data_IF_764479559636
#
_entry.id   IF_764479559636
#
_cell.length_a   1.000
_cell.length_b   1.000
_cell.length_c   1.000
_cell.angle_alpha   90.00
_cell.angle_beta   90.00
_cell.angle_gamma   90.00
#
_symmetry.space_group_name_H-M   'P 1'
#
loop_
_entity.id
_entity.type
_entity.pdbx_description
1 polymer ?
#
# COMPACT_ATOMS: atom_id res chain seq x y z
N UNK A 1 -7.06 11.59 -1.38
CA UNK A 1 -6.36 12.67 -0.11
C UNK A 1 -6.25 11.89 1.02
N UNK A 2 -5.20 11.89 1.38
CA UNK A 2 -5.16 11.50 2.80
C UNK A 2 -5.94 12.80 4.07
N UNK A 3 -6.61 12.85 4.53
CA UNK A 3 -7.11 13.75 5.28
C UNK A 3 -8.26 12.62 6.24
N UNK A 4 -7.73 12.16 7.78
CA UNK A 4 -8.40 11.79 8.86
C UNK A 4 -7.71 12.64 9.82
N UNK A 5 -8.88 13.22 10.92
CA UNK A 5 -8.32 13.06 12.18
C UNK A 5 -9.76 13.13 13.17
N UNK A 6 -10.33 11.82 13.76
CA UNK A 6 -9.51 11.63 14.81
C UNK A 6 -9.23 10.45 15.06
N UNK A 7 -8.26 9.63 14.23
CA UNK A 7 -7.51 8.81 14.85
C UNK A 7 -6.55 8.44 13.81
N UNK A 8 -5.14 8.21 14.50
CA UNK A 8 -4.15 8.29 13.53
C UNK A 8 -3.82 6.94 13.42
N UNK A 9 -3.97 7.21 11.77
CA UNK A 9 -3.80 6.01 10.98
C UNK A 9 -2.32 5.47 10.74
N UNK A 10 -1.76 3.90 11.86
CA UNK A 10 -0.74 3.41 11.62
C UNK A 10 -0.90 2.10 10.64
N UNK A 11 -0.27 2.19 9.87
CA UNK A 11 -0.59 0.45 8.37
C UNK A 11 1.43 0.26 8.32
N UNK A 12 1.31 -1.16 8.42
CA UNK A 12 2.47 -1.84 8.39
C UNK A 12 2.10 -3.15 7.56
N UNK A 13 2.68 -2.75 6.24
CA UNK A 13 2.45 -4.12 5.36
C UNK A 13 3.95 -4.70 4.77
N UNK A 14 4.15 -6.01 4.93
CA UNK A 14 4.94 -6.78 5.12
C UNK A 14 4.91 -7.73 4.27
N UNK A 15 5.73 -8.33 3.41
CA UNK A 15 5.84 -9.45 2.58
C UNK A 15 7.28 -10.16 2.25
N UNK A 16 7.30 -11.21 1.56
CA UNK A 16 8.41 -12.14 1.40
C UNK A 16 8.70 -11.81 -0.44
N UNK A 17 7.82 -11.13 -1.22
CA UNK A 17 7.60 -10.99 -2.60
C UNK A 17 9.06 -10.05 -3.06
N UNK A 18 9.85 -10.36 -4.48
CA UNK A 18 11.27 -10.03 -4.21
C UNK A 18 10.78 -8.51 -5.35
N UNK A 19 11.19 -7.51 -5.10
CA UNK A 19 10.80 -6.01 -5.84
C UNK A 19 11.60 -5.09 -5.33
N UNK A 20 11.80 -4.18 -6.96
CA UNK A 20 12.39 -2.98 -6.50
C UNK A 20 12.05 -1.85 -5.60
N UNK A 21 12.46 -1.08 -4.83
CA UNK A 21 12.32 0.09 -3.95
C UNK A 21 10.92 1.02 -4.91
N UNK A 22 11.19 1.18 -6.03
CA UNK A 22 10.19 1.76 -6.67
C UNK A 22 8.65 0.73 -7.36
N UNK A 23 8.92 -0.25 -7.62
CA UNK A 23 7.23 -0.66 -7.47
C UNK A 23 6.86 -0.75 -6.56
N UNK A 24 7.38 -0.96 -5.06
CA UNK A 24 7.15 -1.10 -3.73
C UNK A 24 6.27 0.54 -3.65
N UNK A 25 6.61 1.43 -3.80
CA UNK A 25 6.38 2.57 -4.24
C UNK A 25 5.53 2.67 -4.91
N UNK A 26 4.95 2.86 -6.09
CA UNK A 26 4.12 2.52 -7.07
C UNK A 26 3.13 1.52 -6.44
N UNK A 27 3.33 0.63 -5.92
CA UNK A 27 2.02 -0.23 -5.34
C UNK A 27 1.43 0.37 -4.34
N UNK A 28 2.44 0.78 -2.87
CA UNK A 28 1.86 1.37 -1.91
C UNK A 28 1.24 2.70 -2.13
N UNK A 29 1.69 3.87 -3.21
CA UNK A 29 0.72 4.88 -3.36
C UNK A 29 -0.52 4.64 -4.11
N UNK A 30 -0.29 3.46 -5.30
CA UNK A 30 -1.61 3.42 -5.54
C UNK A 30 -2.63 2.37 -4.62
N UNK A 31 -2.51 1.72 -3.95
CA UNK A 31 -3.37 1.13 -3.10
C UNK A 31 -3.95 1.79 -1.60
N UNK A 32 -3.08 2.89 -1.43
CA UNK A 32 -3.25 4.13 -0.50
C UNK A 32 -3.99 4.58 -0.58
N UNK A 33 -4.09 5.29 -2.42
CA UNK A 33 -4.85 6.00 -3.13
C UNK A 33 -6.14 5.34 -3.42
N UNK A 34 -6.75 3.68 -3.31
CA UNK A 34 -7.76 3.33 -3.94
C UNK A 34 -8.22 3.08 -2.26
N UNK A 35 -7.94 2.70 -0.96
CA UNK A 35 -8.11 2.52 -0.04
C UNK A 35 -7.98 3.36 0.85
N UNK A 36 -7.54 3.97 2.06
CA UNK A 36 -6.95 4.72 2.83
C UNK A 36 -7.56 6.20 2.71
N UNK A 37 -6.68 6.55 1.40
CA UNK A 37 -6.86 8.38 1.33
C UNK A 37 -8.60 8.32 0.54
N UNK A 38 -9.31 7.55 0.97
CA UNK A 38 -10.85 7.78 0.35
C UNK A 38 -11.72 7.00 1.92
N UNK A 39 -11.09 7.08 3.04
CA UNK A 39 -11.42 6.83 4.19
C UNK A 39 -12.00 8.29 4.99
N UNK A 40 -12.86 8.60 5.35
CA UNK A 40 -13.19 9.62 6.31
C UNK A 40 -13.86 9.39 7.31
N UNK A 41 -14.09 10.00 8.80
CA UNK A 41 -14.29 9.97 10.22
C UNK A 41 -15.52 11.18 10.16
N UNK A 42 -14.79 11.89 10.39
CA UNK A 42 -14.73 13.20 10.95
C UNK A 42 -14.62 14.78 9.98
N UNK A 43 -14.33 14.46 8.92
CA UNK A 43 -13.66 15.34 7.74
C UNK A 43 -12.08 15.90 8.22
N UNK A 44 -11.55 16.03 9.03
CA UNK A 44 -10.01 16.38 9.61
C UNK A 44 -9.07 16.21 8.73
N UNK A 45 -7.78 16.10 9.16
CA UNK A 45 -6.51 15.72 8.58
C UNK A 45 -5.14 15.88 10.19
N UNK A 46 -4.88 14.66 10.34
CA UNK A 46 -4.00 14.10 11.59
C UNK A 46 -2.72 14.43 10.66
N UNK A 47 -1.89 14.88 12.28
CA UNK A 47 -0.33 15.55 11.98
C UNK A 47 0.50 14.11 11.94
N UNK A 48 0.18 12.94 11.94
CA UNK A 48 0.99 11.85 12.25
C UNK A 48 0.45 10.55 11.99
N UNK A 49 -0.02 10.58 10.79
CA UNK A 49 -0.54 9.45 9.90
C UNK A 49 0.49 8.76 9.27
N UNK A 50 0.92 7.60 9.10
CA UNK A 50 1.91 6.79 8.61
C UNK A 50 1.64 5.75 8.05
N UNK A 51 2.17 5.07 6.52
CA UNK A 51 1.69 3.66 6.02
C UNK A 51 3.45 3.55 5.20
N UNK A 52 3.93 2.19 6.24
CA UNK A 52 4.75 1.65 5.60
C UNK A 52 5.14 0.05 5.10
N UNK A 53 5.29 -0.26 4.09
CA UNK A 53 5.90 -1.40 3.52
C UNK A 53 7.60 -1.83 3.10
N UNK A 54 7.49 -2.94 3.38
CA UNK A 54 8.26 -3.61 3.73
C UNK A 54 8.55 -5.15 2.93
N UNK A 55 9.29 -5.25 2.27
CA UNK A 55 9.43 -6.64 1.31
C UNK A 55 10.79 -6.62 1.59
N UNK A 56 10.92 -8.61 1.80
CA UNK A 56 12.32 -9.37 2.25
C UNK A 56 13.15 -10.02 0.72
N UNK A 57 12.01 -10.24 0.50
CA UNK A 57 12.57 -11.00 -1.44
C UNK A 57 12.78 -12.48 -0.88
N UNK A 58 12.10 -13.27 0.14
CA UNK A 58 12.72 -14.75 0.62
C UNK A 58 11.90 -15.43 -0.08
N UNK A 59 10.61 -15.31 -0.71
CA UNK A 59 9.88 -16.27 -1.70
C UNK A 59 10.31 -16.65 -2.86
N UNK A 60 11.05 -15.92 -3.14
CA UNK A 60 11.47 -15.69 -4.74
C UNK A 60 10.49 -15.40 -5.81
N UNK A 61 9.36 -15.07 -5.31
CA UNK A 61 8.58 -14.96 -6.10
C UNK A 61 8.83 -12.98 -6.94
N UNK A 62 8.78 -13.06 -8.09
CA UNK A 62 9.03 -11.58 -8.42
C UNK A 62 7.79 -10.83 -8.29
N UNK A 63 7.85 -9.55 -8.20
CA UNK A 63 6.44 -8.52 -7.83
C UNK A 63 5.93 -8.37 -9.80
N UNK A 64 6.66 -8.55 -10.63
CA UNK A 64 6.13 -8.52 -11.77
C UNK A 64 5.40 -9.89 -12.87
N UNK A 65 5.51 -10.63 -11.59
CA UNK A 65 4.58 -12.40 -11.92
C UNK A 65 3.55 -12.10 -11.19
N UNK A 66 3.52 -11.52 -9.88
CA UNK A 66 1.79 -11.33 -9.39
C UNK A 66 1.34 -10.00 -10.14
N UNK A 67 1.70 -9.21 -10.50
CA UNK A 67 1.10 -8.01 -11.15
C UNK A 67 -0.09 -8.80 -12.58
N UNK A 68 1.10 -9.67 -13.37
CA UNK A 68 0.46 -10.29 -14.43
C UNK A 68 -0.83 -11.36 -14.17
N UNK A 69 -0.30 -12.18 -12.57
CA UNK A 69 -1.55 -12.92 -12.47
C UNK A 69 -2.64 -12.00 -12.12
N UNK A 70 -2.40 -10.44 -11.44
CA UNK A 70 -3.95 -10.18 -10.85
C UNK A 70 -4.72 -9.71 -12.34
N UNK A 71 -3.90 -8.88 -13.21
CA UNK A 71 -4.70 -8.93 -14.27
C UNK A 71 -5.14 -9.71 -15.28
N UNK A 72 -4.85 -10.74 -15.07
CA UNK A 72 -5.21 -11.79 -16.07
C UNK A 72 -6.55 -12.79 -15.20
N UNK A 73 -6.93 -12.47 -13.68
CA UNK A 73 -7.82 -12.75 -13.04
C UNK A 73 -9.13 -11.67 -12.68
N UNK A 74 -9.06 -10.72 -14.05
CA UNK A 74 -10.04 -9.53 -13.75
C UNK A 74 -10.76 -9.89 -15.47
N UNK A 75 -10.61 -10.71 -15.92
CA UNK A 75 -11.34 -10.90 -16.95
C UNK A 75 -12.26 -12.56 -16.79
#
# INVERSE_FOLDING_TARGET
MIRPNMATMLSFIFTDVKATQSELQDCLTTATNQSFNRITVDGDTSTNDACSLSATGASKVELSECTQRISTSAQ
#
